data_IF_756460702072
#
_entry.id   IF_756460702072
#
_cell.length_a   1.000
_cell.length_b   1.000
_cell.length_c   1.000
_cell.angle_alpha   90.00
_cell.angle_beta   90.00
_cell.angle_gamma   90.00
#
_symmetry.space_group_name_H-M   'P 1'
#
loop_
_entity.id
_entity.type
_entity.pdbx_description
1 polymer ?
#
# COMPACT_ATOMS: atom_id res chain seq x y z
N UNK A 1 3.87 -20.72 0.07
CA UNK A 1 4.68 -21.57 1.46
C UNK A 1 4.10 -20.89 2.36
N UNK A 2 4.48 -21.66 3.84
CA UNK A 2 3.91 -20.75 4.99
C UNK A 2 4.76 -20.10 5.56
N UNK A 3 4.80 -18.88 5.96
CA UNK A 3 5.86 -17.65 6.83
C UNK A 3 6.28 -17.40 5.07
N UNK A 4 5.52 -16.88 4.20
CA UNK A 4 6.12 -16.01 3.26
C UNK A 4 5.96 -14.51 4.01
N UNK A 5 7.13 -14.31 4.61
CA UNK A 5 7.51 -12.61 4.90
C UNK A 5 7.67 -11.83 3.63
N UNK A 6 6.77 -11.49 3.27
CA UNK A 6 6.78 -10.83 1.35
C UNK A 6 7.15 -8.97 1.58
N UNK A 7 8.13 -8.17 2.05
CA UNK A 7 8.68 -7.72 1.83
C UNK A 7 8.03 -6.62 1.31
N UNK A 8 7.79 -5.27 1.46
CA UNK A 8 6.91 -4.25 0.25
C UNK A 8 7.69 -3.87 -0.90
N UNK A 9 9.35 -3.84 -0.50
CA UNK A 9 10.28 -3.52 -1.90
C UNK A 9 10.07 -4.82 -2.56
N UNK A 10 9.64 -6.12 -2.33
CA UNK A 10 9.94 -7.59 -3.10
C UNK A 10 8.53 -7.13 -3.56
N UNK A 11 7.41 -7.08 -3.70
CA UNK A 11 6.12 -6.62 -3.77
C UNK A 11 6.31 -5.55 -5.38
N UNK A 12 6.59 -4.78 -4.85
CA UNK A 12 7.17 -3.41 -6.06
C UNK A 12 8.02 -3.79 -7.16
N UNK A 13 9.14 -4.49 -6.32
CA UNK A 13 10.31 -4.85 -7.58
C UNK A 13 9.01 -5.98 -8.11
N UNK A 14 8.29 -6.94 -7.72
CA UNK A 14 7.45 -7.50 -8.31
C UNK A 14 6.61 -6.67 -9.55
N UNK A 15 6.37 -5.81 -9.63
CA UNK A 15 5.43 -5.18 -10.62
C UNK A 15 6.32 -4.34 -11.44
N UNK A 16 7.73 -4.03 -10.93
CA UNK A 16 8.64 -3.77 -11.99
C UNK A 16 9.07 -5.06 -13.49
N UNK A 17 8.25 -4.16 -14.75
CA UNK A 17 8.72 -5.20 -15.51
C UNK A 17 7.67 -6.12 -15.99
N UNK A 18 6.40 -6.05 -15.22
CA UNK A 18 4.90 -6.72 -15.82
C UNK A 18 3.77 -6.06 -15.78
N UNK A 19 4.38 -4.41 -15.21
CA UNK A 19 3.32 -3.73 -15.76
C UNK A 19 3.67 -2.07 -16.14
N UNK A 20 3.05 -1.11 -16.46
CA UNK A 20 3.13 0.24 -17.35
C UNK A 20 3.87 0.67 -15.75
N UNK A 21 4.73 1.33 -16.12
CA UNK A 21 4.93 2.59 -14.89
C UNK A 21 3.94 3.35 -13.90
N UNK A 22 3.08 3.63 -14.64
CA UNK A 22 1.69 4.14 -14.31
C UNK A 22 0.98 3.72 -13.91
N UNK A 23 0.99 2.02 -13.63
CA UNK A 23 0.32 1.47 -12.71
C UNK A 23 1.01 0.94 -11.64
N UNK A 24 2.35 0.98 -11.63
CA UNK A 24 2.97 0.54 -10.50
C UNK A 24 2.45 1.27 -9.05
N UNK A 25 1.70 1.11 -7.74
CA UNK A 25 1.72 1.57 -6.78
C UNK A 25 2.86 2.26 -5.88
N UNK A 26 2.70 3.62 -5.89
CA UNK A 26 3.23 4.11 -4.83
C UNK A 26 4.09 3.39 -3.74
N UNK A 27 3.59 3.01 -3.06
CA UNK A 27 3.12 1.89 -1.50
C UNK A 27 2.28 0.92 -1.45
N UNK A 28 2.92 -0.07 -0.64
CA UNK A 28 2.46 -1.18 -0.53
C UNK A 28 2.07 -1.45 0.96
N UNK A 29 0.78 -1.55 1.68
CA UNK A 29 0.55 -1.64 3.14
C UNK A 29 -0.48 -3.18 3.70
N UNK A 30 0.66 -3.51 4.64
CA UNK A 30 0.03 -4.98 5.23
C UNK A 30 -1.23 -4.50 6.34
N UNK A 31 -2.40 -4.92 5.94
CA UNK A 31 -3.21 -4.81 7.01
C UNK A 31 -3.78 -6.15 7.37
N UNK A 32 -3.90 -5.97 8.83
CA UNK A 32 -4.66 -8.06 9.35
C UNK A 32 -5.26 -8.57 8.59
N UNK A 33 -6.76 -7.34 8.20
CA UNK A 33 -8.25 -8.04 7.50
C UNK A 33 -8.28 -6.41 6.36
N UNK A 34 -8.70 -6.81 5.50
CA UNK A 34 -9.49 -5.67 4.70
C UNK A 34 -10.86 -5.97 5.26
N UNK A 35 -11.16 -4.10 5.58
CA UNK A 35 -12.93 -4.11 6.27
C UNK A 35 -13.59 -4.75 4.74
N UNK A 36 -14.47 -6.00 5.35
CA UNK A 36 -15.57 -5.87 4.01
C UNK A 36 -17.01 -6.14 5.07
N UNK A 37 -18.22 -5.55 4.37
CA UNK A 37 -19.35 -5.05 4.78
C UNK A 37 -19.60 -6.18 4.36
N UNK A 38 -21.24 -6.51 4.91
CA UNK A 38 -22.29 -7.98 5.15
C UNK A 38 -22.41 -8.61 3.86
N UNK A 39 -22.47 -7.67 2.76
CA UNK A 39 -22.41 -7.98 1.32
C UNK A 39 -21.44 -8.76 0.81
N UNK A 40 -19.96 -9.02 1.94
CA UNK A 40 -18.83 -9.45 1.05
C UNK A 40 -17.90 -8.27 0.16
N UNK A 41 -18.44 -6.73 0.40
CA UNK A 41 -18.34 -5.54 -0.37
C UNK A 41 -16.93 -5.12 0.29
N UNK A 42 -15.86 -4.36 -0.49
CA UNK A 42 -15.35 -3.79 0.61
C UNK A 42 -15.52 -2.25 1.07
N UNK A 43 -15.28 -2.22 2.43
CA UNK A 43 -15.54 -1.00 2.57
C UNK A 43 -14.49 0.30 2.54
N UNK A 44 -14.72 0.77 1.25
CA UNK A 44 -13.35 2.38 1.17
C UNK A 44 -13.53 2.92 2.35
N UNK A 45 -14.65 3.33 2.89
CA UNK A 45 -15.00 4.26 3.98
C UNK A 45 -13.93 3.81 5.17
N UNK A 46 -14.54 2.90 5.71
CA UNK A 46 -13.70 1.89 6.73
C UNK A 46 -12.39 2.07 6.66
N UNK A 47 -11.81 1.21 5.07
CA UNK A 47 -10.21 1.45 4.87
C UNK A 47 -9.73 2.80 4.68
N UNK A 48 -10.47 4.11 4.43
CA UNK A 48 -10.00 5.40 4.74
C UNK A 48 -9.86 5.89 5.97
N UNK A 49 -10.86 5.63 6.85
CA UNK A 49 -11.01 6.02 8.43
C UNK A 49 -9.14 4.98 8.99
N UNK A 50 -9.73 3.92 8.67
CA UNK A 50 -7.98 3.02 9.16
C UNK A 50 -6.64 3.48 9.00
N UNK A 51 -6.94 4.50 7.35
CA UNK A 51 -5.51 4.62 6.69
C UNK A 51 -4.95 6.45 6.91
N UNK A 52 -5.99 6.81 7.52
CA UNK A 52 -6.65 8.38 7.37
C UNK A 52 -5.15 9.09 8.02
N UNK A 53 -4.30 8.54 9.28
CA UNK A 53 -2.90 9.35 9.13
C UNK A 53 -1.82 8.97 8.60
N UNK A 54 -2.20 8.14 7.40
CA UNK A 54 -0.94 7.29 6.78
C UNK A 54 -0.12 8.19 5.49
N UNK A 55 0.90 8.32 6.07
CA UNK A 55 1.59 9.13 4.97
C UNK A 55 2.25 8.54 4.51
N UNK A 56 1.84 8.73 2.86
CA UNK A 56 2.94 8.04 1.85
C UNK A 56 4.15 8.14 1.98
N UNK A 57 5.39 7.36 1.74
CA UNK A 57 6.51 7.66 1.92
C UNK A 57 7.51 8.35 1.21
N UNK A 58 6.56 8.90 -0.40
CA UNK A 58 7.29 9.41 -1.26
C UNK A 58 6.33 10.80 -0.78
N UNK A 59 5.91 11.29 -0.33
CA UNK A 59 5.25 12.71 0.27
C UNK A 59 6.08 12.95 1.51
N UNK A 60 6.66 12.08 2.22
CA UNK A 60 7.41 12.45 3.62
C UNK A 60 8.95 12.85 2.71
N UNK A 61 9.49 12.21 2.26
CA UNK A 61 10.70 12.27 1.63
C UNK A 61 10.81 13.12 1.00
N UNK A 62 9.95 14.47 0.70
CA UNK A 62 9.96 15.45 -0.40
C UNK A 62 10.76 16.32 1.13
N UNK A 63 10.00 16.64 2.67
CA UNK A 63 10.08 17.59 3.39
C UNK A 63 12.00 17.62 3.73
N UNK A 64 12.77 16.61 3.18
CA UNK A 64 14.50 16.02 4.45
C UNK A 64 15.39 16.54 3.15
N UNK A 65 14.56 17.19 1.81
CA UNK A 65 15.74 17.46 1.21
C UNK A 65 15.57 19.48 1.09
N UNK A 66 15.06 19.55 1.95
CA UNK A 66 14.72 21.37 1.93
C UNK A 66 15.33 22.13 2.96
N UNK A 67 16.39 21.50 3.87
CA UNK A 67 17.56 21.97 5.05
C UNK A 67 19.05 22.05 3.97
#
# INVERSE_FOLDING_TARGET
KPNAEVAREELLKFYEGKTAKWQIPDDVVFVEAIPIGATGKILKTRLREQLKDYVLPTAATIEKDNE
#
